data_IF_892214528134
#
_entry.id   IF_892214528134
#
_cell.length_a   1.000
_cell.length_b   1.000
_cell.length_c   1.000
_cell.angle_alpha   90.00
_cell.angle_beta   90.00
_cell.angle_gamma   90.00
#
_symmetry.space_group_name_H-M   'P 1'
#
loop_
_entity.id
_entity.type
_entity.pdbx_description
1 polymer ?
#
# COMPACT_ATOMS: atom_id res chain seq x y z
N UNK A 1 -9.17 -33.01 10.64
CA UNK A 1 -9.13 -32.87 9.07
C UNK A 1 -10.45 -33.29 9.13
N UNK A 2 -11.39 -31.74 8.82
CA UNK A 2 -12.89 -32.32 8.27
C UNK A 2 -12.97 -32.59 7.07
N UNK A 3 -13.01 -33.43 6.10
CA UNK A 3 -13.19 -33.92 4.86
C UNK A 3 -14.83 -33.34 4.40
N UNK A 4 -15.37 -32.60 3.45
CA UNK A 4 -16.48 -32.30 3.31
C UNK A 4 -16.36 -32.86 1.46
N UNK A 5 -16.90 -34.05 1.72
CA UNK A 5 -17.25 -34.31 0.03
C UNK A 5 -18.55 -33.27 -0.63
N UNK A 6 -18.40 -33.08 -1.50
CA UNK A 6 -18.53 -32.40 -2.57
C UNK A 6 -18.89 -32.81 -3.78
N UNK A 7 -20.31 -33.43 -4.75
CA UNK A 7 -20.43 -34.03 -5.71
C UNK A 7 -19.33 -35.01 -6.54
N UNK A 8 -19.01 -36.43 -5.06
CA UNK A 8 -18.31 -36.81 -5.66
C UNK A 8 -16.71 -36.87 -5.29
N UNK A 9 -16.24 -35.47 -5.61
CA UNK A 9 -14.37 -35.65 -5.93
C UNK A 9 -13.84 -35.43 -3.99
N UNK A 10 -13.02 -35.79 -3.66
CA UNK A 10 -12.66 -35.64 -2.33
C UNK A 10 -12.10 -34.56 -2.32
N UNK A 11 -12.17 -33.26 -2.30
CA UNK A 11 -11.66 -31.93 -2.25
C UNK A 11 -10.39 -32.13 -0.94
N UNK A 12 -9.18 -32.76 -1.17
CA UNK A 12 -8.30 -32.79 -0.42
C UNK A 12 -7.75 -31.51 0.58
N UNK A 13 -7.43 -30.06 -0.32
CA UNK A 13 -7.24 -29.11 -0.29
C UNK A 13 -7.58 -28.08 -0.40
N UNK A 14 -8.24 -26.61 0.67
CA UNK A 14 -8.86 -25.80 0.30
C UNK A 14 -8.38 -24.55 -1.02
N UNK A 15 -7.07 -25.43 -1.60
CA UNK A 15 -6.60 -23.98 -2.51
C UNK A 15 -7.48 -24.81 -3.92
N UNK A 16 -7.47 -25.90 -3.72
CA UNK A 16 -8.04 -26.00 -5.33
C UNK A 16 -9.75 -25.93 -4.90
N UNK A 17 -10.39 -25.09 -4.19
CA UNK A 17 -11.26 -24.42 -4.31
C UNK A 17 -11.52 -22.96 -4.84
N UNK A 18 -11.58 -22.56 -6.05
CA UNK A 18 -11.72 -21.56 -7.17
C UNK A 18 -12.52 -20.67 -6.46
N UNK A 19 -13.46 -20.82 -5.44
CA UNK A 19 -14.63 -19.41 -5.62
C UNK A 19 -13.60 -19.06 -3.33
N UNK A 20 -12.68 -19.98 -3.29
CA UNK A 20 -11.34 -19.34 -1.79
C UNK A 20 -11.18 -18.21 -2.57
N UNK A 21 -10.99 -17.75 -3.87
CA UNK A 21 -9.83 -16.37 -4.38
C UNK A 21 -10.82 -15.71 -4.79
N UNK A 22 -12.33 -15.91 -5.24
CA UNK A 22 -13.65 -14.71 -5.25
C UNK A 22 -13.28 -13.36 -4.21
N UNK A 23 -12.83 -12.40 -4.98
CA UNK A 23 -12.74 -11.04 -4.59
C UNK A 23 -11.15 -10.82 -4.00
N UNK A 24 -10.52 -11.97 -4.28
CA UNK A 24 -8.98 -11.47 -3.68
C UNK A 24 -8.44 -10.54 -4.79
N UNK A 25 -9.10 -10.20 -5.66
CA UNK A 25 -8.33 -9.18 -6.63
C UNK A 25 -9.15 -7.90 -6.77
N UNK A 26 -10.34 -7.95 -5.66
CA UNK A 26 -10.66 -6.47 -5.43
C UNK A 26 -10.04 -6.02 -4.29
N UNK A 27 -9.92 -7.08 -3.29
CA UNK A 27 -9.55 -6.69 -2.05
C UNK A 27 -8.27 -6.09 -2.53
N UNK A 28 -7.14 -6.71 -2.78
CA UNK A 28 -5.64 -5.98 -3.24
C UNK A 28 -5.99 -5.04 -3.72
N UNK A 29 -6.45 -4.57 -4.97
CA UNK A 29 -6.66 -3.36 -5.13
C UNK A 29 -6.82 -2.31 -5.00
N UNK A 30 -8.45 -1.94 -4.12
CA UNK A 30 -8.69 -1.70 -3.12
C UNK A 30 -7.35 -1.29 -2.12
N UNK A 31 -7.08 -2.17 -1.48
CA UNK A 31 -6.00 -2.00 -0.14
C UNK A 31 -4.84 -0.80 -1.41
N UNK A 32 -4.44 -1.26 -2.44
CA UNK A 32 -3.54 -0.32 -3.06
C UNK A 32 -3.76 0.99 -3.36
N UNK A 33 -5.04 0.96 -3.58
CA UNK A 33 -5.93 2.40 -4.23
C UNK A 33 -5.52 3.35 -2.38
N UNK A 34 -6.02 2.84 -1.51
CA UNK A 34 -5.72 3.27 0.00
C UNK A 34 -4.67 3.82 0.35
N UNK A 35 -3.93 3.24 -0.02
CA UNK A 35 -2.46 3.39 0.74
C UNK A 35 -1.63 4.59 -0.62
N UNK A 36 -2.29 4.50 -2.20
CA UNK A 36 -1.88 5.85 -2.73
C UNK A 36 -2.32 7.24 -2.27
N UNK A 37 -4.02 6.98 -1.49
CA UNK A 37 -4.40 8.34 -1.16
C UNK A 37 -3.76 8.55 0.07
N UNK A 38 -3.36 7.69 0.61
CA UNK A 38 -3.00 7.83 2.26
C UNK A 38 -1.48 8.36 2.30
N UNK A 39 -0.69 8.16 0.64
CA UNK A 39 0.80 8.58 0.74
C UNK A 39 0.31 9.88 0.24
N UNK A 40 -0.56 10.48 -0.86
CA UNK A 40 -0.60 11.42 -1.22
C UNK A 40 -0.75 12.61 -0.44
N UNK A 41 -2.14 12.00 0.57
CA UNK A 41 -2.78 13.33 1.59
C UNK A 41 -1.22 13.73 2.73
N UNK A 42 -0.21 12.46 3.11
CA UNK A 42 0.63 12.30 3.89
C UNK A 42 1.58 13.72 2.83
N UNK A 43 1.83 13.50 1.96
CA UNK A 43 2.73 14.14 0.85
C UNK A 43 2.48 15.82 0.92
N UNK A 44 1.35 16.32 1.38
CA UNK A 44 0.72 17.59 0.96
C UNK A 44 1.55 18.80 2.15
N UNK A 45 1.62 18.16 3.22
CA UNK A 45 2.37 19.02 4.10
C UNK A 45 3.76 19.16 4.17
N UNK A 46 4.34 18.17 3.16
CA UNK A 46 5.77 18.02 2.97
C UNK A 46 6.05 19.01 1.89
N UNK A 47 5.34 18.91 1.11
CA UNK A 47 5.55 19.80 -0.38
C UNK A 47 5.15 21.16 -0.44
N UNK A 48 4.31 21.72 0.57
CA UNK A 48 3.82 22.91 1.28
C UNK A 48 6.02 23.31 1.62
N UNK A 49 5.95 23.01 2.35
CA UNK A 49 7.71 23.07 3.15
C UNK A 49 8.59 22.83 1.60
N UNK A 50 8.60 21.94 1.54
CA UNK A 50 9.78 22.13 0.11
C UNK A 50 9.23 23.09 -0.88
N UNK A 51 8.06 23.61 -1.07
CA UNK A 51 7.57 24.75 -2.28
C UNK A 51 8.30 26.01 -1.35
N UNK A 52 8.52 26.52 -0.62
CA UNK A 52 9.02 27.76 0.31
C UNK A 52 10.53 27.80 0.54
N UNK A 53 10.82 26.39 1.09
CA UNK A 53 12.27 26.07 0.68
C UNK A 53 12.92 26.32 -1.09
N UNK A 54 12.03 25.80 -1.83
CA UNK A 54 12.55 26.52 -3.01
C UNK A 54 12.41 27.80 -3.27
N UNK A 55 11.24 28.69 -2.63
CA UNK A 55 11.53 30.28 -2.92
C UNK A 55 12.64 30.87 -2.15
N UNK A 56 13.13 29.93 -0.58
CA UNK A 56 14.01 30.56 -0.15
C UNK A 56 15.65 30.73 -0.79
N UNK A 57 15.31 29.16 -1.47
CA UNK A 57 16.68 28.81 -2.21
C UNK A 57 17.13 29.50 -3.62
N UNK A 58 16.05 30.16 -4.02
CA UNK A 58 16.10 30.83 -5.26
C UNK A 58 15.82 29.40 -6.33
N UNK A 59 15.23 28.28 -5.99
CA UNK A 59 14.95 26.75 -6.63
C UNK A 59 15.38 25.93 -6.23
N UNK A 60 16.85 25.77 -5.34
CA UNK A 60 17.32 24.49 -5.16
C UNK A 60 16.48 23.76 -4.58
N UNK A 61 15.98 24.35 -3.77
CA UNK A 61 14.56 23.59 -2.99
C UNK A 61 13.81 22.77 -3.40
N UNK A 62 13.41 22.90 -5.00
CA UNK A 62 12.56 21.91 -5.96
C UNK A 62 12.74 20.65 -6.46
N UNK A 63 14.01 20.97 -6.57
CA UNK A 63 14.81 19.69 -6.40
C UNK A 63 14.62 18.51 -5.78
N UNK A 64 14.10 18.85 -4.54
CA UNK A 64 13.09 18.00 -3.72
C UNK A 64 12.15 17.24 -4.25
N UNK A 65 11.31 17.72 -4.80
CA UNK A 65 10.14 17.47 -5.46
C UNK A 65 10.25 16.16 -6.42
N UNK A 66 11.58 15.78 -6.81
CA UNK A 66 11.65 14.75 -7.55
C UNK A 66 11.88 13.44 -6.75
N UNK A 67 12.35 13.51 -5.35
CA UNK A 67 12.40 12.43 -4.46
C UNK A 67 11.32 12.59 -3.56
N UNK A 68 10.51 13.45 -3.55
CA UNK A 68 9.71 13.59 -2.44
C UNK A 68 8.71 12.70 -2.08
N UNK A 69 8.08 12.55 -3.09
CA UNK A 69 6.72 11.15 -3.40
C UNK A 69 7.56 9.70 -2.63
N UNK A 70 8.28 9.56 -3.05
CA UNK A 70 8.86 8.34 -3.01
C UNK A 70 9.78 8.42 -1.55
N UNK A 71 9.61 8.95 -0.90
CA UNK A 71 10.56 9.77 0.59
C UNK A 71 9.70 9.10 1.43
N UNK A 72 8.23 9.81 1.17
CA UNK A 72 7.42 9.67 1.92
C UNK A 72 6.74 8.39 2.13
N UNK A 73 6.26 7.49 0.82
CA UNK A 73 5.95 6.66 0.39
C UNK A 73 7.05 5.34 1.29
N UNK A 74 8.02 5.35 1.32
CA UNK A 74 9.35 5.00 2.25
C UNK A 74 8.82 4.76 3.66
N UNK A 75 8.65 5.56 4.12
CA UNK A 75 8.32 6.35 5.40
C UNK A 75 7.11 5.89 5.88
N UNK A 76 5.98 5.95 5.22
CA UNK A 76 5.02 5.52 5.50
C UNK A 76 5.26 3.92 5.27
N UNK A 77 5.05 3.14 4.17
CA UNK A 77 5.31 1.82 4.37
C UNK A 77 6.34 1.20 5.44
N UNK A 78 7.62 1.86 5.80
CA UNK A 78 8.16 1.21 6.91
C UNK A 78 7.26 1.56 8.30
N UNK A 79 6.47 2.53 8.57
CA UNK A 79 5.70 3.20 9.60
C UNK A 79 4.20 1.69 10.09
N UNK A 80 3.96 1.07 8.80
CA UNK A 80 2.91 0.57 8.46
C UNK A 80 2.79 -0.78 8.76
N UNK A 81 4.24 -1.12 7.89
CA UNK A 81 4.22 -2.74 7.41
C UNK A 81 5.65 -3.01 8.68
N UNK A 82 6.14 -2.29 8.99
CA UNK A 82 7.01 -2.40 9.87
C UNK A 82 6.68 -2.20 11.46
N UNK A 83 5.53 -2.30 11.57
CA UNK A 83 4.71 -2.27 13.29
C UNK A 83 5.11 -3.73 13.71
N UNK A 84 5.40 -4.10 15.53
CA UNK A 84 5.66 -5.19 15.67
C UNK A 84 4.06 -5.57 15.86
N UNK A 85 2.99 -5.15 16.11
CA UNK A 85 1.43 -5.35 15.61
C UNK A 85 1.33 -6.51 14.64
N UNK A 86 2.12 -6.56 13.69
CA UNK A 86 1.46 -6.92 12.28
C UNK A 86 2.45 -8.58 12.67
N UNK A 87 3.51 -8.68 13.39
CA UNK A 87 4.10 -9.77 13.36
C UNK A 87 3.68 -11.25 14.09
#
# INVERSE_FOLDING_TARGET
MNARVLDGETITSRLDDVRAYDGVRTKRILAFVIDYVIVALLTIPFAILVFFLGLLTLGLGWMLFGVLVPTVAILYIWNTLGSTDQA
#
